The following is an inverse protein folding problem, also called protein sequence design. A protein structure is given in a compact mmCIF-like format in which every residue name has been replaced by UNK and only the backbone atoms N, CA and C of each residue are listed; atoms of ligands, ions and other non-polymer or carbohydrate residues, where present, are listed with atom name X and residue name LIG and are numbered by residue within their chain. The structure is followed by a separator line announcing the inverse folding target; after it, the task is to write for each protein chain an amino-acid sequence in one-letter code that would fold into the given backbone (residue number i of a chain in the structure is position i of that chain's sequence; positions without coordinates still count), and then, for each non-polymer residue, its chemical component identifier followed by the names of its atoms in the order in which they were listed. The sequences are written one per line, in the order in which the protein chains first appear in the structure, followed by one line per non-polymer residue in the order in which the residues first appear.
data_IF_923186075371
#
_entry.id   IF_923186075371
#
_cell.length_a   1.000
_cell.length_b   1.000
_cell.length_c   1.000
_cell.angle_alpha   90.00
_cell.angle_beta   90.00
_cell.angle_gamma   90.00
#
_symmetry.space_group_name_H-M   'P 1'
#
loop_
_entity.id
_entity.type
_entity.pdbx_description
1 polymer ?
#
# COMPACT_ATOMS: atom_id res chain seq x y z
N UNK A 1 11.69 5.90 -16.48
CA UNK A 1 12.80 6.69 -14.92
C UNK A 1 12.45 5.70 -13.84
N UNK A 2 13.95 5.35 -13.80
CA UNK A 2 14.16 4.54 -12.46
C UNK A 2 14.35 5.17 -10.38
N UNK A 3 14.12 4.61 -9.83
CA UNK A 3 14.29 5.28 -8.23
C UNK A 3 15.79 5.25 -8.66
N UNK A 4 16.26 6.39 -7.50
CA UNK A 4 17.67 5.98 -7.16
C UNK A 4 17.92 5.49 -6.45
N UNK A 5 19.04 4.78 -5.80
CA UNK A 5 19.77 4.00 -4.37
C UNK A 5 18.68 4.41 -3.15
N UNK A 6 18.89 6.05 -3.34
CA UNK A 6 18.58 7.01 -2.00
C UNK A 6 16.59 6.53 -1.84
N UNK A 7 16.32 6.93 -3.20
CA UNK A 7 14.88 6.73 -3.06
C UNK A 7 13.98 5.77 -2.94
N UNK A 8 14.69 4.61 -3.48
CA UNK A 8 14.58 3.43 -2.81
C UNK A 8 14.48 2.47 -1.20
N UNK A 9 16.01 3.18 -0.78
CA UNK A 9 15.85 3.15 0.72
C UNK A 9 15.28 4.33 1.80
N UNK A 10 15.01 5.03 1.63
CA UNK A 10 14.22 6.10 2.31
C UNK A 10 12.53 6.26 1.72
N UNK A 11 12.42 5.40 0.77
CA UNK A 11 10.72 5.38 0.80
C UNK A 11 10.10 5.70 1.21
N UNK A 12 9.66 5.23 2.45
CA UNK A 12 8.71 5.39 3.83
C UNK A 12 9.09 7.00 4.34
N UNK A 13 9.92 7.33 4.33
CA UNK A 13 10.37 8.60 4.94
C UNK A 13 9.61 9.50 3.89
N UNK A 14 10.53 9.72 2.42
CA UNK A 14 9.60 10.17 1.47
C UNK A 14 8.28 10.07 1.34
N UNK A 15 7.41 9.03 1.38
CA UNK A 15 5.91 9.06 1.07
C UNK A 15 5.51 9.40 2.58
N UNK A 16 5.86 9.36 3.59
CA UNK A 16 5.65 10.45 4.69
C UNK A 16 5.99 12.00 4.78
N UNK A 17 6.67 12.60 4.32
CA UNK A 17 7.12 13.79 3.80
C UNK A 17 6.57 14.12 2.66
N UNK A 18 5.64 13.42 1.43
CA UNK A 18 4.37 13.95 0.78
C UNK A 18 3.41 14.01 1.71
N UNK A 19 3.34 13.15 2.72
CA UNK A 19 1.94 13.02 3.08
C UNK A 19 1.66 14.23 4.08
N UNK A 20 3.03 14.65 4.75
CA UNK A 20 2.84 15.91 6.07
C UNK A 20 2.74 17.10 4.54
N UNK A 21 3.64 17.25 3.52
CA UNK A 21 3.52 18.62 2.59
C UNK A 21 1.85 18.56 1.98
N UNK A 22 1.25 17.49 1.70
CA UNK A 22 0.01 17.38 1.08
C UNK A 22 -0.63 17.83 2.41
N UNK A 23 -0.89 17.65 3.74
CA UNK A 23 -1.83 18.06 4.66
C UNK A 23 -1.22 19.26 4.92
N UNK A 24 -0.31 19.82 5.37
CA UNK A 24 0.48 21.29 5.37
C UNK A 24 -0.15 22.25 4.17
N UNK A 25 -0.42 21.68 2.73
CA UNK A 25 -0.59 22.82 2.30
C UNK A 25 -1.87 23.19 2.52
N UNK A 26 -2.69 22.95 3.24
CA UNK A 26 -3.82 23.50 3.89
C UNK A 26 -3.78 24.90 4.64
N UNK A 27 -2.30 24.91 5.16
CA UNK A 27 -1.63 26.81 5.44
C UNK A 27 -1.96 27.74 4.43
N UNK A 28 -1.64 27.24 3.27
CA UNK A 28 -2.26 27.89 1.79
C UNK A 28 -3.42 28.21 1.35
N UNK A 29 -3.99 26.67 0.90
CA UNK A 29 -5.13 26.09 0.65
C UNK A 29 -6.01 25.39 1.18
N UNK A 30 -7.01 27.13 1.99
CA UNK A 30 -8.02 26.56 3.39
C UNK A 30 -9.42 25.75 2.84
N UNK A 31 -9.23 25.31 1.38
CA UNK A 31 -10.54 24.54 0.64
C UNK A 31 -10.34 23.61 0.65
N UNK A 32 -11.12 22.51 1.07
CA UNK A 32 -10.59 21.36 1.31
C UNK A 32 -11.04 20.84 -0.48
N UNK A 33 -10.41 19.33 -0.73
CA UNK A 33 -11.14 18.64 -1.83
C UNK A 33 -12.15 18.78 -1.94
N UNK A 34 -12.91 17.92 -0.94
CA UNK A 34 -14.23 17.41 -1.13
C UNK A 34 -15.44 18.71 -1.07
N UNK A 35 -14.90 20.23 -0.53
CA UNK A 35 -15.80 21.24 -0.29
C UNK A 35 -15.40 21.71 -1.80
N UNK A 36 -14.38 21.95 -2.48
CA UNK A 36 -14.16 22.59 -3.86
C UNK A 36 -15.10 21.64 -5.00
N UNK A 37 -14.88 20.72 -5.27
CA UNK A 37 -15.70 19.35 -5.73
C UNK A 37 -17.26 19.99 -5.41
N UNK A 38 -17.85 19.46 -4.18
CA UNK A 38 -19.63 19.70 -4.04
C UNK A 38 -19.99 21.08 -4.83
N UNK A 39 -18.48 22.34 -4.35
CA UNK A 39 -19.30 23.71 -5.05
C UNK A 39 -18.74 24.12 -6.33
N UNK A 40 -18.00 22.97 -6.82
CA UNK A 40 -17.80 23.09 -8.32
C UNK A 40 -19.49 22.28 -9.15
N UNK A 41 -19.57 20.93 -8.48
CA UNK A 41 -20.72 20.05 -8.99
C UNK A 41 -22.21 20.06 -8.60
N UNK A 42 -22.44 21.18 -7.61
CA UNK A 42 -24.14 21.10 -6.90
C UNK A 42 -24.19 22.70 -6.54
N UNK A 43 -23.15 23.40 -6.90
CA UNK A 43 -22.80 24.84 -6.52
C UNK A 43 -23.21 25.67 -5.01
N UNK A 44 -22.24 26.33 -4.60
CA UNK A 44 -22.31 26.84 -2.87
C UNK A 44 -23.36 27.16 -1.98
N UNK A 45 -24.70 27.17 -2.95
CA UNK A 45 -26.15 27.63 -2.04
C UNK A 45 -26.86 25.95 -2.18
N UNK A 46 -26.53 25.27 -2.94
CA UNK A 46 -27.37 23.63 -3.27
C UNK A 46 -27.74 23.46 -1.86
N UNK A 47 -29.53 23.16 -1.73
CA UNK A 47 -29.31 22.17 -0.28
C UNK A 47 -28.74 21.07 -0.34
N UNK A 48 -28.56 20.35 -1.43
CA UNK A 48 -27.67 18.89 -1.51
C UNK A 48 -26.54 18.79 -1.67
N UNK A 49 -25.74 20.03 -0.78
CA UNK A 49 -24.23 20.05 -0.62
C UNK A 49 -23.77 19.09 0.45
N UNK A 50 -24.37 18.97 1.46
CA UNK A 50 -23.86 18.03 2.38
C UNK A 50 -24.50 16.57 2.22
N UNK A 51 -25.57 16.25 1.35
CA UNK A 51 -25.80 14.61 0.59
C UNK A 51 -24.60 14.74 -0.10
N UNK A 52 -23.82 15.93 -0.95
CA UNK A 52 -22.86 15.18 -2.02
C UNK A 52 -21.71 15.23 -1.50
N UNK A 53 -21.19 16.07 -0.63
CA UNK A 53 -20.08 16.08 0.29
C UNK A 53 -19.85 14.61 1.08
N UNK A 54 -21.18 13.62 1.82
CA UNK A 54 -21.09 12.27 1.82
C UNK A 54 -21.08 11.62 1.19
N UNK A 55 -21.46 11.22 -0.03
CA UNK A 55 -21.13 10.77 -1.49
C UNK A 55 -19.48 10.65 -1.76
N UNK A 56 -18.69 12.06 -1.67
CA UNK A 56 -17.76 11.87 -2.35
C UNK A 56 -16.65 11.45 -0.98
N UNK A 57 -16.73 11.04 0.17
CA UNK A 57 -16.43 11.20 1.23
C UNK A 57 -16.26 9.58 1.39
N UNK A 58 -18.07 8.98 1.09
CA UNK A 58 -18.19 7.69 0.54
C UNK A 58 -17.15 6.67 -0.23
N UNK A 59 -17.18 8.01 -1.55
CA UNK A 59 -16.11 7.01 -2.53
C UNK A 59 -14.99 7.09 -2.14
N UNK A 60 -14.67 8.34 -1.33
CA UNK A 60 -13.08 8.03 -0.72
C UNK A 60 -12.72 6.71 -0.23
N UNK A 61 -13.89 6.84 0.93
CA UNK A 61 -13.93 5.33 1.83
C UNK A 61 -13.61 4.19 0.51
N UNK A 62 -14.56 3.85 -0.21
CA UNK A 62 -14.19 3.33 -1.35
C UNK A 62 -13.07 2.81 -1.56
N UNK A 63 -12.40 3.70 -2.31
CA UNK A 63 -10.72 3.72 -2.67
C UNK A 63 -9.54 3.34 -1.58
N UNK A 64 -9.93 3.92 -0.48
CA UNK A 64 -9.21 3.33 0.69
C UNK A 64 -9.58 1.95 0.69
N UNK A 65 -10.42 1.40 1.29
CA UNK A 65 -10.94 -0.05 1.61
C UNK A 65 -10.59 -1.07 0.61
N UNK A 66 -10.68 -0.33 -0.86
CA UNK A 66 -10.22 -1.15 -1.79
C UNK A 66 -9.01 -1.70 -2.13
N UNK A 67 -8.14 -0.18 -1.89
CA UNK A 67 -6.31 0.04 -1.81
C UNK A 67 -5.77 -1.09 -0.50
N UNK A 68 -6.56 -1.30 0.41
CA UNK A 68 -6.76 -2.02 1.67
C UNK A 68 -6.91 -3.27 1.49
N UNK A 69 -8.03 -4.22 0.88
CA UNK A 69 -8.32 -5.38 0.35
C UNK A 69 -7.53 -5.87 -0.68
N UNK A 70 -6.56 -4.84 -1.78
CA UNK A 70 -5.58 -5.60 -2.59
C UNK A 70 -4.29 -5.59 -1.91
N UNK A 71 -4.07 -4.86 -0.79
CA UNK A 71 -2.75 -4.55 -0.56
C UNK A 71 -2.52 -5.88 0.42
N UNK A 72 -4.22 -6.23 1.38
CA UNK A 72 -4.65 -7.40 1.68
C UNK A 72 -4.52 -8.72 1.62
N UNK A 73 -4.61 -9.05 0.02
CA UNK A 73 -4.63 -9.80 -0.75
C UNK A 73 -3.21 -10.04 -1.42
N UNK A 74 -2.17 -8.96 -1.91
CA UNK A 74 -0.96 -9.23 -1.83
C UNK A 74 -0.25 -9.51 -0.60
N UNK A 75 -0.17 -8.91 0.68
CA UNK A 75 0.79 -9.33 1.42
C UNK A 75 -0.21 -10.99 2.23
N UNK A 76 -0.58 -11.51 1.36
CA UNK A 76 -1.28 -12.57 1.93
C UNK A 76 -0.41 -13.55 1.39
N UNK A 77 0.15 -13.83 -0.27
CA UNK A 77 1.42 -13.92 -0.61
C UNK A 77 2.58 -13.34 -0.79
N UNK A 78 3.03 -12.52 0.10
CA UNK A 78 4.46 -12.31 0.53
C UNK A 78 4.09 -12.41 2.15
N UNK A 79 5.73 -12.51 2.98
CA UNK A 79 5.53 -12.62 4.14
C UNK A 79 5.53 -10.96 4.82
N UNK A 80 4.67 -10.85 5.92
CA UNK A 80 4.24 -9.63 5.92
C UNK A 80 5.33 -8.90 6.79
N UNK A 81 6.14 -9.25 7.42
CA UNK A 81 7.57 -8.90 7.60
C UNK A 81 8.41 -8.46 6.44
N UNK A 82 8.07 -9.16 5.27
CA UNK A 82 8.94 -8.29 3.89
C UNK A 82 8.07 -7.19 3.46
N UNK A 83 6.89 -7.11 3.58
CA UNK A 83 5.78 -5.71 3.32
C UNK A 83 6.12 -4.36 4.01
N UNK A 84 6.74 -4.83 5.15
CA UNK A 84 6.80 -3.33 6.46
C UNK A 84 8.51 -3.60 6.84
N UNK A 85 9.44 -3.93 5.73
CA UNK A 85 10.93 -3.42 6.21
C UNK A 85 11.17 -3.05 4.84
N UNK A 86 12.24 -1.79 5.80
CA UNK A 86 12.39 -0.88 4.44
C UNK A 86 13.69 -1.43 3.69
N UNK A 87 14.19 -2.61 4.70
CA UNK A 87 15.29 -3.22 4.21
C UNK A 87 14.59 -4.68 3.14
N UNK A 88 15.08 -4.94 2.23
CA UNK A 88 15.28 -5.99 1.25
C UNK A 88 13.67 -6.38 0.79
N UNK A 89 13.34 -7.11 -0.57
CA UNK A 89 13.15 -8.21 -0.64
C UNK A 89 13.99 -8.98 -1.88
N UNK A 90 14.42 -10.31 -1.13
CA UNK A 90 14.90 -11.12 -2.50
C UNK A 90 14.29 -11.54 -3.30
N UNK A 91 14.67 -11.51 -4.57
CA UNK A 91 13.41 -11.87 -5.64
C UNK A 91 13.80 -13.52 -5.77
N UNK A 92 12.66 -14.12 -5.05
CA UNK A 92 12.15 -15.00 -6.06
C UNK A 92 10.82 -14.46 -6.58
N UNK A 93 10.66 -14.92 -7.72
CA UNK A 93 9.45 -14.21 -8.42
C UNK A 93 8.29 -15.11 -7.89
N UNK A 94 7.41 -14.58 -6.91
CA UNK A 94 6.01 -15.06 -6.41
C UNK A 94 4.95 -14.87 -7.50
N UNK A 95 4.43 -15.90 -8.58
CA UNK A 95 3.55 -15.41 -9.69
C UNK A 95 2.27 -16.12 -8.60
N UNK A 96 1.82 -15.85 -7.50
CA UNK A 96 0.36 -16.53 -6.82
C UNK A 96 -0.29 -14.92 -6.82
N UNK A 97 -1.18 -15.46 -6.02
CA UNK A 97 -2.25 -14.66 -5.57
C UNK A 97 -2.69 -13.40 -6.88
N UNK A 98 -2.45 -12.19 -6.36
CA UNK A 98 -2.92 -10.81 -7.01
C UNK A 98 -1.41 -11.08 -8.29
N UNK A 99 -0.59 -11.31 -8.35
CA UNK A 99 0.85 -11.07 -8.79
C UNK A 99 0.83 -11.72 -9.84
N UNK A 100 -0.36 -12.87 -10.41
CA UNK A 100 -0.88 -13.61 -11.38
C UNK A 100 -1.53 -12.63 -12.58
N UNK A 101 -2.17 -11.30 -11.81
CA UNK A 101 -3.12 -10.63 -12.42
C UNK A 101 -2.06 -9.52 -13.05
N UNK A 102 -1.38 -8.49 -12.10
CA UNK A 102 -0.31 -7.54 -12.30
C UNK A 102 0.81 -7.29 -11.60
N UNK A 103 1.83 -6.91 -11.95
CA UNK A 103 3.29 -7.38 -11.88
C UNK A 103 3.39 -6.68 -10.18
N UNK A 104 2.48 -5.36 -9.56
CA UNK A 104 3.33 -4.24 -9.19
C UNK A 104 1.61 -3.85 -7.99
N UNK A 105 0.83 -5.54 -7.51
CA UNK A 105 -0.52 -5.07 -7.06
C UNK A 105 -0.55 -4.23 -5.22
N UNK A 106 0.81 -4.20 -5.18
CA UNK A 106 1.29 -2.86 -3.60
C UNK A 106 0.58 -1.91 -4.30
N UNK A 107 1.61 -1.40 -5.17
CA UNK A 107 2.04 -0.26 -5.58
C UNK A 107 0.29 0.51 -6.14
N UNK A 108 -0.12 -0.41 -6.90
CA UNK A 108 -1.29 -0.20 -7.72
C UNK A 108 -2.67 0.66 -6.63
N UNK A 109 -2.52 -0.04 -5.45
CA UNK A 109 -3.49 -0.23 -4.22
C UNK A 109 -2.95 0.88 -3.54
N UNK A 110 -1.36 1.17 -3.21
CA UNK A 110 -1.41 2.38 -2.88
C UNK A 110 -1.80 3.35 -3.64
N UNK A 111 -1.63 3.42 -5.01
CA UNK A 111 -2.33 4.62 -6.03
C UNK A 111 -3.60 4.71 -5.92
N UNK A 112 -4.56 4.14 -5.49
CA UNK A 112 -5.94 4.02 -5.24
C UNK A 112 -6.55 4.28 -4.29
N UNK A 113 -5.63 4.14 -2.72
CA UNK A 113 -5.97 4.84 -2.09
C UNK A 113 -5.42 6.14 -1.40
N UNK A 114 -4.24 6.66 -2.31
CA UNK A 114 -3.94 8.10 -2.27
C UNK A 114 -4.69 8.76 -2.73
N UNK A 115 -5.79 8.14 -4.09
CA UNK A 115 -6.96 9.10 -4.60
C UNK A 115 -7.69 9.56 -3.21
N UNK A 116 -8.30 8.34 -2.81
CA UNK A 116 -9.25 8.33 -1.15
C UNK A 116 -8.79 9.38 -0.54
N UNK A 117 -7.73 9.32 0.01
CA UNK A 117 -6.87 10.21 0.43
C UNK A 117 -6.55 11.42 0.62
N UNK A 118 -6.37 11.33 -0.71
CA UNK A 118 -6.27 13.00 -1.22
C UNK A 118 -7.46 13.87 -1.24
N UNK A 119 -8.40 13.21 -1.19
CA UNK A 119 -10.14 14.01 -0.68
C UNK A 119 -10.03 14.21 0.14
N UNK A 120 -9.18 14.09 1.23
CA UNK A 120 -9.34 14.75 2.44
C UNK A 120 -8.45 15.87 2.75
N UNK A 121 -7.59 16.17 1.70
CA UNK A 121 -6.85 17.18 1.55
C UNK A 121 -6.99 18.60 0.97
N UNK A 122 -6.53 19.35 1.36
CA UNK A 122 -6.81 20.61 0.42
C UNK A 122 -6.32 20.07 -1.14
N UNK A 123 -6.85 21.42 -1.72
CA UNK A 123 -7.34 21.28 -3.66
C UNK A 123 -5.61 20.84 -3.86
N UNK A 124 -4.71 21.76 -3.31
CA UNK A 124 -3.20 22.01 -3.79
C UNK A 124 -2.82 20.49 -3.32
N UNK A 125 -3.21 20.57 -1.51
CA UNK A 125 -2.82 18.81 -0.90
C UNK A 125 -2.93 17.81 -2.42
N UNK A 126 -4.39 17.81 -2.11
CA UNK A 126 -4.42 16.28 -3.49
C UNK A 126 -3.91 16.51 -4.70
N UNK A 127 -3.65 17.78 -5.20
CA UNK A 127 -2.42 17.30 -6.24
C UNK A 127 -1.07 17.05 -6.24
N UNK A 128 -0.78 17.35 -4.87
CA UNK A 128 0.86 17.17 -4.49
C UNK A 128 0.69 15.72 -4.01
N UNK A 129 -0.50 14.94 -3.52
CA UNK A 129 -0.41 13.93 -2.72
C UNK A 129 -0.35 12.89 -4.00
N UNK A 130 -1.47 13.11 -4.74
CA UNK A 130 -1.83 11.93 -5.97
C UNK A 130 -0.49 12.12 -7.05
N UNK A 131 0.04 13.60 -7.44
CA UNK A 131 0.97 13.48 -8.30
C UNK A 131 2.39 13.14 -7.86
N UNK A 132 2.90 13.45 -6.59
CA UNK A 132 4.04 13.15 -6.26
C UNK A 132 4.20 11.42 -5.48
N UNK A 133 3.04 10.99 -5.13
CA UNK A 133 2.96 10.17 -4.70
C UNK A 133 3.37 8.81 -5.98
N UNK A 134 2.36 9.02 -6.62
CA UNK A 134 2.18 8.52 -8.23
C UNK A 134 3.77 8.25 -9.04
N UNK A 135 4.32 9.51 -8.88
CA UNK A 135 5.18 9.61 -9.24
C UNK A 135 6.68 8.72 -8.80
N UNK A 136 6.68 8.79 -7.50
CA UNK A 136 7.64 7.70 -6.44
C UNK A 136 7.48 6.68 -6.72
N UNK A 137 5.91 5.75 -6.85
CA UNK A 137 5.51 4.90 -6.93
C UNK A 137 6.19 3.92 -8.36
N UNK A 138 5.48 5.25 -9.33
CA UNK A 138 6.73 4.45 -10.82
C UNK A 138 7.29 4.68 -10.94
N UNK A 139 8.69 5.69 -9.88
CA UNK A 139 9.92 5.19 -10.02
C UNK A 139 10.42 3.96 -9.31
N UNK A 140 9.87 3.85 -8.15
CA UNK A 140 10.31 2.23 -7.18
C UNK A 140 10.01 1.21 -8.24
N UNK A 141 8.47 1.18 -8.96
CA UNK A 141 8.36 -0.02 -9.87
C UNK A 141 9.12 -0.39 -10.93
N UNK A 142 9.68 0.94 -11.72
CA UNK A 142 10.82 1.21 -12.58
C UNK A 142 12.36 0.63 -12.02
N UNK A 143 12.79 0.39 -10.47
CA UNK A 143 13.88 -0.10 -10.41
C UNK A 143 13.62 -1.36 -9.37
N UNK A 144 12.52 -1.90 -9.25
CA UNK A 144 12.18 -3.15 -8.79
C UNK A 144 12.55 -4.12 -10.01
N UNK A 145 11.83 -3.74 -11.05
CA UNK A 145 11.66 -4.62 -12.38
C UNK A 145 12.96 -4.69 -12.80
N UNK A 146 13.98 -3.66 -12.50
CA UNK A 146 15.33 -3.42 -12.94
C UNK A 146 16.12 -4.64 -12.57
N UNK A 147 15.98 -4.51 -10.77
CA UNK A 147 16.70 -5.98 -10.18
C UNK A 147 16.09 -6.89 -10.84
N UNK A 148 14.76 -6.96 -10.31
CA UNK A 148 14.26 -8.58 -10.99
C UNK A 148 14.66 -9.30 -12.36
N UNK A 149 14.87 -8.23 -13.25
CA UNK A 149 15.46 -8.46 -14.50
C UNK A 149 17.00 -9.24 -14.47
N UNK A 150 18.07 -8.06 -14.12
CA UNK A 150 19.31 -8.54 -13.33
C UNK A 150 18.99 -10.11 -12.63
N UNK A 151 18.50 -10.48 -11.55
CA UNK A 151 18.64 -11.23 -10.67
C UNK A 151 17.77 -12.63 -11.53
N UNK A 152 16.63 -12.74 -12.23
CA UNK A 152 16.25 -13.44 -12.96
C UNK A 152 16.17 -13.83 -14.53
N UNK A 153 16.67 -12.46 -15.23
CA UNK A 153 16.76 -12.75 -16.32
C UNK A 153 15.86 -13.17 -17.29
N UNK A 154 15.73 -14.21 -18.41
CA UNK A 154 14.46 -14.43 -19.20
C UNK A 154 13.53 -15.25 -18.65
N UNK A 155 13.40 -15.84 -16.85
CA UNK A 155 12.25 -16.01 -16.72
C UNK A 155 11.45 -14.79 -16.32
N UNK A 156 12.25 -13.76 -15.55
CA UNK A 156 11.37 -12.54 -15.14
C UNK A 156 10.91 -11.80 -16.80
N UNK A 157 11.90 -11.86 -17.85
CA UNK A 157 11.24 -11.62 -19.38
C UNK A 157 10.26 -12.44 -19.64
N UNK A 158 9.87 -13.50 -19.50
CA UNK A 158 8.75 -13.97 -20.41
C UNK A 158 7.38 -13.57 -19.28
N UNK A 159 7.16 -13.60 -17.61
CA UNK A 159 6.76 -13.18 -16.87
C UNK A 159 6.01 -11.68 -17.26
N UNK A 160 6.78 -10.94 -17.36
CA UNK A 160 6.67 -9.10 -17.95
C UNK A 160 5.89 -9.37 -19.23
N UNK A 161 6.01 -10.57 -20.14
CA UNK A 161 4.98 -10.37 -21.26
C UNK A 161 3.99 -10.85 -21.40
N UNK A 162 3.91 -11.44 -20.43
CA UNK A 162 2.29 -12.04 -19.71
C UNK A 162 1.14 -10.99 -18.83
N UNK A 163 2.12 -10.80 -17.66
CA UNK A 163 1.40 -10.08 -17.10
C UNK A 163 1.71 -8.33 -16.83
N UNK A 164 1.03 -7.22 -17.13
CA UNK A 164 1.11 -6.24 -17.08
C UNK A 164 1.68 -5.15 -15.95
N UNK A 165 2.18 -4.15 -15.91
CA UNK A 165 2.97 -3.54 -14.98
C UNK A 165 1.96 -2.91 -13.70
N UNK A 166 1.06 -2.37 -13.96
CA UNK A 166 -0.51 -1.86 -13.52
C UNK A 166 -1.22 -1.95 -14.28
N UNK A 167 -2.25 -2.17 -13.53
CA UNK A 167 -3.44 -1.63 -13.54
C UNK A 167 -4.27 -0.18 -13.64
N UNK A 168 -5.02 0.52 -14.63
CA UNK A 168 -5.27 -0.18 -15.76
C UNK A 168 -3.49 -0.28 -16.52
N UNK A 169 -4.07 -0.59 -17.84
CA UNK A 169 -2.70 -0.89 -18.56
C UNK A 169 -2.20 0.55 -19.42
N UNK A 170 -1.23 0.93 -18.83
CA UNK A 170 -0.48 2.00 -19.37
C UNK A 170 0.05 1.53 -20.32
N UNK A 171 0.19 0.57 -21.18
CA UNK A 171 1.22 -0.09 -21.50
C UNK A 171 0.28 -0.73 -23.45
N UNK A 172 -0.01 -0.05 -24.25
CA UNK A 172 -0.59 -0.07 -25.42
C UNK A 172 -0.48 -2.06 -25.62
N UNK A 173 0.62 -2.80 -25.56
CA UNK A 173 0.82 -3.72 -26.21
C UNK A 173 -0.22 -4.76 -24.94
N UNK A 174 -0.84 -4.57 -24.40
CA UNK A 174 -2.34 -4.90 -23.75
C UNK A 174 -3.15 -4.05 -23.86
N UNK A 175 -4.49 -3.86 -24.57
CA UNK A 175 -5.15 -2.93 -24.29
C UNK A 175 -5.76 -3.32 -24.02
N UNK A 176 -6.46 -3.83 -22.72
CA UNK A 176 -8.00 -4.14 -22.12
C UNK A 176 -7.84 -3.48 -20.92
N UNK A 177 -9.23 -2.63 -20.94
CA UNK A 177 -9.34 -2.01 -19.49
C UNK A 177 -10.11 -2.80 -18.54
N UNK A 178 -9.95 -3.87 -18.65
CA UNK A 178 -10.21 -4.95 -17.52
C UNK A 178 -9.16 -6.04 -17.11
N UNK A 179 -8.56 -6.03 -16.00
CA UNK A 179 -7.92 -7.35 -15.39
C UNK A 179 -8.66 -8.81 -15.77
N UNK A 180 -7.75 -9.36 -16.32
CA UNK A 180 -7.86 -11.00 -16.70
C UNK A 180 -8.03 -11.29 -15.12
N UNK A 181 -9.68 -11.87 -14.95
CA UNK A 181 -10.40 -12.35 -14.33
C UNK A 181 -9.21 -13.70 -13.83
N UNK A 182 -9.34 -14.34 -15.04
CA UNK A 182 -8.54 -15.29 -15.31
C UNK A 182 -7.25 -15.48 -15.18
N UNK A 183 -6.29 -16.22 -14.24
CA UNK A 183 -4.48 -16.24 -13.87
C UNK A 183 -3.74 -16.06 -15.59
N UNK A 184 -3.02 -15.04 -15.59
CA UNK A 184 -2.01 -14.78 -16.78
C UNK A 184 -0.85 -15.72 -16.80
N UNK A 185 -0.42 -16.31 -15.36
CA UNK A 185 0.79 -17.60 -15.36
C UNK A 185 0.08 -18.61 -14.12
N UNK A 186 0.83 -20.24 -14.84
CA UNK A 186 0.54 -20.58 -13.47
C UNK A 186 0.63 -20.64 -11.81
N UNK A 187 0.35 -20.46 -10.70
CA UNK A 187 0.68 -20.51 -9.45
C UNK A 187 2.38 -21.12 -9.21
N UNK A 188 3.07 -20.17 -8.47
CA UNK A 188 4.18 -21.07 -7.80
C UNK A 188 4.04 -21.79 -6.57
N UNK A 189 2.69 -22.12 -5.93
CA UNK A 189 2.36 -23.04 -5.06
C UNK A 189 2.35 -22.12 -3.71
N UNK A 190 2.66 -21.24 -3.32
CA UNK A 190 2.55 -20.42 -2.41
C UNK A 190 1.29 -20.41 -1.40
N UNK A 191 1.01 -20.62 -0.46
CA UNK A 191 0.33 -21.04 0.56
C UNK A 191 -0.37 -19.54 1.02
N UNK A 192 -1.60 -19.02 0.71
CA UNK A 192 -1.79 -17.74 1.46
C UNK A 192 -2.01 -17.65 3.00
N UNK A 193 -1.35 -16.49 3.73
CA UNK A 193 -1.41 -16.38 4.96
C UNK A 193 -2.32 -14.92 5.21
N UNK A 194 -3.64 -15.53 4.90
CA UNK A 194 -4.14 -14.22 5.04
C UNK A 194 -4.50 -13.36 6.85
N UNK A 195 -4.42 -13.93 7.94
CA UNK A 195 -4.11 -13.85 9.07
C UNK A 195 -3.11 -12.97 9.79
N UNK A 196 -2.29 -13.23 9.42
CA UNK A 196 -0.74 -12.01 8.92
C UNK A 196 -1.06 -10.79 8.09
N UNK A 197 -1.51 -11.12 6.90
CA UNK A 197 -1.82 -9.79 6.27
C UNK A 197 -2.85 -9.15 6.24
N UNK A 198 -3.91 -9.40 7.12
CA UNK A 198 -5.13 -8.80 7.48
C UNK A 198 -4.94 -7.91 8.61
N UNK A 199 -3.74 -8.09 9.47
CA UNK A 199 -3.41 -7.86 10.45
C UNK A 199 -2.15 -6.71 10.29
N UNK A 200 -1.27 -7.01 8.93
CA UNK A 200 -0.36 -5.63 8.80
C UNK A 200 -1.14 -4.96 7.78
N UNK A 201 -2.24 -4.83 7.36
CA UNK A 201 -2.95 -4.12 6.62
C UNK A 201 -4.41 -3.38 7.78
N UNK A 202 -4.24 -3.57 9.35
CA UNK A 202 -4.95 -3.45 10.13
C UNK A 202 -5.34 -1.40 9.88
N UNK A 203 -4.04 -1.10 9.63
CA UNK A 203 -3.96 0.97 9.91
C UNK A 203 -5.00 0.56 8.74
N UNK A 204 -4.66 0.40 7.39
CA UNK A 204 -5.33 0.66 6.10
C UNK A 204 -7.02 0.37 6.23
N UNK A 205 -7.36 -0.54 6.96
CA UNK A 205 -8.64 -0.94 7.13
C UNK A 205 -9.09 0.07 7.88
N UNK A 206 -8.67 0.34 9.13
CA UNK A 206 -8.71 1.16 10.15
C UNK A 206 -9.33 3.08 9.37
N UNK A 207 -8.24 3.04 8.31
CA UNK A 207 -8.34 4.49 7.88
C UNK A 207 -9.27 4.50 7.30
N UNK A 208 -9.92 3.47 6.15
CA UNK A 208 -10.91 3.42 5.31
C UNK A 208 -12.37 3.50 5.99
N UNK A 209 -12.09 2.85 7.66
CA UNK A 209 -13.47 2.99 8.51
C UNK A 209 -13.42 4.44 9.13
N UNK A 210 -12.02 4.81 9.41
CA UNK A 210 -12.34 6.47 10.59
C UNK A 210 -12.59 7.16 8.77
N UNK A 211 -12.84 7.21 8.00
CA UNK A 211 -13.02 8.42 6.71
C UNK A 211 -14.63 8.15 6.34
N UNK A 212 -15.11 6.46 6.57
CA UNK A 212 -16.63 5.78 6.32
C UNK A 212 -17.33 6.84 7.37
N UNK A 213 -16.79 6.38 8.61
CA UNK A 213 -17.48 7.01 9.74
C UNK A 213 -17.88 8.33 9.62
N UNK A 214 -16.84 9.59 9.43
CA UNK A 214 -16.39 10.93 9.25
C UNK A 214 -17.26 11.08 8.45
N UNK A 215 -17.67 10.20 7.12
CA UNK A 215 -18.99 10.93 6.04
C UNK A 215 -20.04 10.55 6.65
N UNK A 216 -20.52 9.86 7.89
CA UNK A 216 -21.45 9.75 8.37
C UNK A 216 -21.79 10.59 9.25
N UNK A 217 -20.92 11.02 10.12
CA UNK A 217 -20.89 11.92 11.52
C UNK A 217 -20.46 13.29 11.29
N UNK A 218 -19.68 13.38 10.64
CA UNK A 218 -18.75 14.45 10.58
C UNK A 218 -17.87 14.88 11.10
N UNK A 219 -18.15 14.34 12.04
CA UNK A 219 -16.91 14.40 13.86
C UNK A 219 -15.70 13.67 13.70
N UNK A 220 -15.25 15.09 13.54
CA UNK A 220 -13.84 15.10 13.48
C UNK A 220 -13.38 13.67 14.35
N UNK A 221 -14.18 14.09 15.82
CA UNK A 221 -13.43 13.46 17.17
C UNK A 221 -13.54 11.79 16.66
N UNK A 222 -14.68 11.81 16.64
CA UNK A 222 -15.03 9.92 16.22
C UNK A 222 -13.99 9.37 14.95
N UNK A 223 -13.66 10.36 14.05
CA UNK A 223 -12.34 9.58 12.79
C UNK A 223 -11.22 9.62 13.57
N UNK A 224 -10.49 10.68 14.34
CA UNK A 224 -9.43 10.69 14.97
C UNK A 224 -9.35 9.30 16.05
N UNK A 225 -10.60 9.07 16.97
CA UNK A 225 -10.46 8.65 17.78
C UNK A 225 -9.98 6.55 16.69
N UNK A 226 -11.04 6.94 16.39
CA UNK A 226 -10.85 5.09 15.56
C UNK A 226 -9.57 4.73 14.36
N UNK A 227 -8.95 6.13 14.15
CA UNK A 227 -7.77 6.51 13.52
C UNK A 227 -6.33 5.90 14.07
N UNK A 228 -6.50 6.56 15.51
CA UNK A 228 -5.58 6.21 16.64
C UNK A 228 -5.35 5.00 17.18
N UNK A 229 -6.68 3.95 17.13
CA UNK A 229 -6.82 2.91 17.23
C UNK A 229 -6.76 2.17 16.64
N UNK A 230 -6.77 2.13 15.34
CA UNK A 230 -6.11 1.60 14.41
C UNK A 230 -4.38 1.78 13.94
N UNK A 231 -4.04 2.72 14.45
CA UNK A 231 -2.72 2.85 14.31
C UNK A 231 -1.73 2.28 16.03
N UNK A 232 -2.42 2.08 16.84
CA UNK A 232 -1.66 1.98 18.36
C UNK A 232 -1.94 -0.08 18.13
N UNK A 233 -3.49 -0.61 16.84
CA UNK A 233 -3.34 -1.87 17.19
C UNK A 233 -2.14 -2.55 16.02
N UNK A 234 -2.13 -1.23 15.23
CA UNK A 234 -0.70 -1.41 13.99
C UNK A 234 0.51 -1.84 15.00
N UNK A 235 0.86 -0.99 15.64
CA UNK A 235 1.98 -0.82 16.45
C UNK A 235 2.22 -1.86 17.43
N UNK A 236 1.27 -2.46 17.55
CA UNK A 236 1.58 -3.44 18.82
C UNK A 236 1.22 -4.84 18.26
N UNK A 237 1.14 -4.92 16.45
CA UNK A 237 1.28 -6.24 15.50
C UNK A 237 2.57 -6.04 15.27
N UNK A 238 3.32 -4.56 15.28
CA UNK A 238 4.84 -4.69 14.63
C UNK A 238 5.75 -4.80 15.85
N UNK A 239 5.25 -4.63 16.78
CA UNK A 239 6.11 -5.04 18.13
C UNK A 239 6.03 -6.41 18.68
N UNK A 240 4.66 -6.78 18.29
CA UNK A 240 4.66 -8.36 18.33
C UNK A 240 5.45 -9.13 17.82
N UNK A 241 5.35 -8.81 15.94
CA UNK A 241 6.29 -9.28 15.13
C UNK A 241 7.84 -9.18 15.62
N UNK A 242 8.06 -7.94 15.45
CA UNK A 242 9.83 -8.31 16.43
C UNK A 242 10.12 -8.51 17.27
N UNK A 243 8.74 -8.91 18.86
CA UNK A 243 9.49 -9.97 19.42
C UNK A 243 9.17 -11.10 19.25
N UNK A 244 8.58 -11.85 18.20
CA UNK A 244 8.66 -13.21 17.73
C UNK A 244 9.78 -13.27 17.07
N UNK A 245 10.79 -12.46 16.01
CA UNK A 245 11.37 -12.32 15.45
C UNK A 245 12.62 -12.45 16.01
N UNK A 246 12.63 -11.48 17.17
CA UNK A 246 13.87 -11.91 18.52
C UNK A 246 13.99 -13.41 18.94
N UNK A 247 12.76 -13.74 19.79
CA UNK A 247 12.72 -14.94 20.07
C UNK A 247 13.06 -16.09 19.16
N UNK A 248 13.06 -16.17 18.09
CA UNK A 248 13.75 -17.17 16.73
C UNK A 248 15.17 -17.10 16.75
N UNK A 249 15.81 -15.33 16.74
CA UNK A 249 17.08 -15.73 16.87
C UNK A 249 17.58 -16.22 18.16
N UNK A 250 17.20 -15.67 19.29
CA UNK A 250 17.68 -16.22 20.20
C UNK A 250 17.48 -17.88 20.44
N UNK A 251 16.68 -18.59 20.12
CA UNK A 251 16.47 -20.23 19.91
C UNK A 251 17.69 -20.62 19.16
N UNK A 252 17.76 -19.71 17.94
CA UNK A 252 18.93 -20.23 16.93
C UNK A 252 19.93 -20.30 17.44
N UNK A 253 20.70 -18.93 18.07
CA UNK A 253 21.77 -18.50 18.80
C UNK A 253 22.26 -19.64 20.03
N UNK A 254 20.79 -19.91 20.40
CA UNK A 254 20.92 -21.51 21.85
C UNK A 254 21.52 -22.33 21.31
N UNK A 255 20.19 -22.46 20.10
CA UNK A 255 20.95 -24.01 19.31
C UNK A 255 22.31 -24.23 18.82
N UNK A 256 22.86 -23.41 18.48
CA UNK A 256 24.24 -23.51 17.67
C UNK A 256 25.18 -23.09 19.06
N UNK A 257 25.10 -22.33 19.88
CA UNK A 257 25.53 -22.92 21.31
C UNK A 257 26.12 -24.13 21.80
N UNK A 258 24.69 -24.81 21.82
CA UNK A 258 24.34 -26.22 22.21
C UNK A 258 25.16 -26.89 21.45
N UNK A 259 25.31 -27.15 20.23
CA UNK A 259 25.83 -27.80 18.94
C UNK A 259 27.25 -27.71 19.31
N UNK A 260 27.60 -26.64 19.55
CA UNK A 260 29.31 -26.80 19.71
C UNK A 260 29.79 -26.89 20.79
N UNK A 261 29.51 -26.80 22.29
CA UNK A 261 29.09 -27.55 22.92
C UNK A 261 29.63 -28.88 23.16
N UNK A 262 28.71 -29.77 22.33
CA UNK A 262 28.30 -31.17 22.30
C UNK A 262 29.48 -31.75 21.24
N UNK A 263 30.10 -31.08 20.30
CA UNK A 263 31.14 -31.04 19.44
C UNK A 263 32.50 -30.92 20.37
N UNK A 264 32.42 -30.38 21.48
CA UNK A 264 33.82 -30.18 22.43
C UNK A 264 34.10 -31.54 23.28
N UNK A 265 33.12 -32.36 23.41
CA UNK A 265 33.35 -32.98 24.54
C UNK A 265 33.91 -34.21 23.61
N UNK A 266 34.80 -34.53 24.36
CA UNK A 266 35.71 -36.30 24.18
C UNK A 266 34.78 -37.32 23.97
#
# INVERSE_FOLDING_TARGET
MRATAFEFRHRALLIGIIYWLAFSAYAIDHTNSVQAMVIWTVGSSSPHRLLAARGLLGLATLFVAFGALVRTWGAAYLRASVVHDAKLHSAVLVADGPYRHVRHPLYFASIVSTLGTGLMASRLGFVIMVGALTLLYLRLVGREEAQLHEQQGEAYREFRRRVPRLWPSLTPRVPRLWPSLTPRVPGTGAKPQWGQAFRGELFMWGFALAIGAFAVTFKFTVMAVILSLAFLAFLAFLAFLAFLAFLQQQIVHNRRRRMARQAQTP
#
